data_IF_143077778784
#
_entry.id   IF_143077778784
#
_cell.length_a   1.000
_cell.length_b   1.000
_cell.length_c   1.000
_cell.angle_alpha   90.00
_cell.angle_beta   90.00
_cell.angle_gamma   90.00
#
_symmetry.space_group_name_H-M   'P 1'
#
loop_
_entity.id
_entity.type
_entity.pdbx_description
1 polymer ?
#
# COMPACT_ATOMS: atom_id res chain seq x y z
N UNK A 1 10.15 8.21 3.80
CA UNK A 1 9.58 7.61 2.56
C UNK A 1 8.20 6.71 3.06
N UNK A 2 6.89 6.76 2.68
CA UNK A 2 6.27 6.42 2.99
C UNK A 2 5.77 4.89 2.77
N UNK A 3 6.37 3.90 1.56
CA UNK A 3 6.63 2.92 1.30
C UNK A 3 7.61 2.12 2.54
N UNK A 4 8.18 2.51 2.58
CA UNK A 4 9.20 2.14 3.77
C UNK A 4 8.45 1.97 5.29
N UNK A 5 7.63 3.46 5.46
CA UNK A 5 7.03 3.65 7.17
C UNK A 5 5.85 2.49 7.17
N UNK A 6 4.96 2.38 5.78
CA UNK A 6 3.97 2.01 6.21
C UNK A 6 3.69 0.40 5.34
N UNK A 7 4.68 0.37 4.33
CA UNK A 7 4.67 -1.12 3.80
C UNK A 7 4.70 -2.15 4.91
N UNK A 8 4.37 -3.51 4.21
CA UNK A 8 4.02 -5.02 4.99
C UNK A 8 6.26 -5.53 5.16
N UNK A 9 6.40 -5.64 6.61
CA UNK A 9 7.88 -6.07 6.67
C UNK A 9 7.84 -7.19 7.33
N UNK A 10 8.57 -8.11 6.70
CA UNK A 10 8.84 -9.83 7.09
C UNK A 10 10.35 -10.39 7.78
N UNK A 11 10.49 -10.74 8.72
CA UNK A 11 11.87 -11.13 8.90
C UNK A 11 12.76 -12.01 8.49
N UNK A 12 12.04 -12.48 7.53
CA UNK A 12 12.75 -13.19 6.52
C UNK A 12 12.97 -12.95 5.23
N UNK A 13 13.47 -13.17 4.19
CA UNK A 13 13.40 -13.04 2.69
C UNK A 13 12.60 -14.30 2.63
N UNK A 14 12.53 -15.33 2.53
CA UNK A 14 12.01 -16.38 2.10
C UNK A 14 10.17 -16.27 2.55
N UNK A 15 9.95 -15.58 3.56
CA UNK A 15 8.71 -15.14 4.10
C UNK A 15 7.87 -14.03 3.29
N UNK A 16 8.73 -13.33 2.93
CA UNK A 16 8.59 -11.94 1.84
C UNK A 16 8.17 -12.68 0.87
N UNK A 17 9.32 -13.11 0.19
CA UNK A 17 8.90 -14.16 -0.97
C UNK A 17 7.54 -15.33 -1.78
N UNK A 18 7.61 -15.83 -0.27
CA UNK A 18 6.26 -16.47 -0.22
C UNK A 18 4.72 -15.30 -0.59
N UNK A 19 4.72 -14.69 -0.07
CA UNK A 19 3.72 -13.84 -0.44
C UNK A 19 3.65 -13.13 -1.79
N UNK A 20 5.10 -12.07 -1.66
CA UNK A 20 5.02 -11.63 -3.23
C UNK A 20 6.00 -11.53 -4.40
N UNK A 21 6.78 -13.17 -4.37
CA UNK A 21 7.38 -13.69 -5.65
C UNK A 21 8.66 -13.66 -5.11
N UNK A 22 9.08 -14.73 -5.69
CA UNK A 22 10.51 -14.61 -6.01
C UNK A 22 11.37 -13.61 -6.42
N UNK A 23 12.41 -13.11 -5.93
CA UNK A 23 13.22 -12.01 -5.88
C UNK A 23 12.93 -10.26 -6.27
N UNK A 24 11.15 -10.34 -5.49
CA UNK A 24 10.77 -9.18 -5.32
C UNK A 24 10.71 -8.50 -4.06
N UNK A 25 11.75 -8.83 -3.03
CA UNK A 25 11.56 -8.50 -1.81
C UNK A 25 13.20 -7.98 -1.97
N UNK A 26 13.39 -6.86 -0.80
CA UNK A 26 14.69 -6.51 -0.46
C UNK A 26 14.97 -6.21 0.79
N UNK A 27 16.11 -6.45 1.04
CA UNK A 27 16.76 -6.27 2.74
C UNK A 27 16.75 -4.59 3.04
N UNK A 28 15.85 -4.68 4.13
CA UNK A 28 15.99 -2.74 4.78
C UNK A 28 16.35 -3.03 6.00
N UNK A 29 17.45 -1.94 6.73
CA UNK A 29 18.61 -1.83 7.78
C UNK A 29 17.92 -0.28 7.60
N UNK A 30 17.20 0.05 9.12
CA UNK A 30 16.20 1.09 9.81
C UNK A 30 16.34 1.58 11.19
N UNK A 31 17.47 2.69 11.42
CA UNK A 31 17.75 2.79 12.77
C UNK A 31 17.60 1.41 13.73
N UNK A 32 18.53 0.54 13.47
CA UNK A 32 18.70 -0.16 14.36
C UNK A 32 18.06 -2.00 13.94
N UNK A 33 16.94 -1.83 13.06
CA UNK A 33 15.75 -2.55 12.84
C UNK A 33 16.47 -3.07 11.62
N UNK A 34 16.07 -4.29 11.26
CA UNK A 34 16.43 -4.94 9.89
C UNK A 34 15.28 -5.88 9.76
N UNK A 35 14.93 -5.73 8.06
CA UNK A 35 13.61 -6.25 7.75
C UNK A 35 13.63 -6.47 6.50
N UNK A 36 12.70 -7.41 5.78
CA UNK A 36 12.55 -7.50 4.47
C UNK A 36 11.25 -7.19 4.26
N UNK A 37 11.20 -6.49 2.89
CA UNK A 37 10.09 -5.52 2.67
C UNK A 37 9.84 -6.12 0.78
N UNK A 38 8.69 -5.94 0.42
CA UNK A 38 8.25 -6.26 -1.39
C UNK A 38 8.98 -4.91 -1.74
N UNK A 39 9.31 -5.39 -3.04
CA UNK A 39 9.94 -3.93 -3.91
C UNK A 39 8.44 -3.08 -4.03
N UNK A 40 8.65 -1.91 -4.35
CA UNK A 40 7.14 -1.11 -4.72
C UNK A 40 6.84 -1.31 -6.22
N UNK A 41 5.85 -1.36 -6.59
CA UNK A 41 5.33 -1.57 -7.83
C UNK A 41 5.30 -0.07 -8.62
N UNK A 42 4.74 1.00 -8.01
CA UNK A 42 4.51 2.30 -8.21
C UNK A 42 3.49 2.96 -7.35
N UNK A 43 3.26 3.80 -7.84
CA UNK A 43 2.11 5.16 -6.49
C UNK A 43 1.13 4.86 -7.03
N UNK A 44 0.04 5.49 -6.47
CA UNK A 44 -1.46 5.49 -6.78
C UNK A 44 -1.34 7.41 -6.59
N UNK A 45 -1.38 7.90 -7.60
CA UNK A 45 -1.43 9.24 -7.17
C UNK A 45 -3.21 10.01 -7.54
N UNK A 46 -3.26 11.24 -6.47
CA UNK A 46 -4.80 12.04 -6.67
C UNK A 46 -4.03 13.46 -6.60
N UNK A 47 -4.72 14.48 -7.22
CA UNK A 47 -4.70 15.41 -6.97
C UNK A 47 -6.12 16.14 -6.22
N UNK A 48 -5.55 16.90 -5.37
CA UNK A 48 -6.83 17.63 -4.78
C UNK A 48 -6.92 19.23 -4.70
N UNK A 49 -7.72 19.54 -5.11
CA UNK A 49 -7.81 21.55 -5.27
C UNK A 49 -8.24 21.72 -3.57
N UNK A 50 -7.54 22.60 -3.04
CA UNK A 50 -8.00 23.02 -1.81
C UNK A 50 -8.37 24.49 -2.40
N UNK A 51 -9.22 25.01 -1.52
CA UNK A 51 -9.32 26.53 -1.71
C UNK A 51 -8.81 27.25 -0.36
N UNK A 52 -8.03 27.90 -0.23
CA UNK A 52 -7.17 28.53 0.87
C UNK A 52 -8.02 30.19 0.70
N UNK A 53 -8.55 30.34 2.09
CA UNK A 53 -8.90 31.95 2.10
C UNK A 53 -7.73 32.64 2.68
N UNK A 54 -7.30 34.01 1.97
CA UNK A 54 -6.32 34.56 2.70
C UNK A 54 -6.90 35.31 3.68
N UNK A 55 -6.15 36.43 3.94
CA UNK A 55 -6.58 37.81 4.95
C UNK A 55 -7.29 38.57 4.57
N UNK A 56 -7.68 38.76 3.59
CA UNK A 56 -8.23 39.98 2.60
C UNK A 56 -9.83 38.90 2.06
N UNK A 57 -9.40 38.21 2.40
CA UNK A 57 -11.01 37.30 1.82
C UNK A 57 -11.44 36.82 0.47
N UNK A 58 -9.97 36.98 0.10
CA UNK A 58 -9.50 36.04 -1.15
C UNK A 58 -9.18 34.62 -1.58
N UNK A 59 -10.13 34.11 -1.89
CA UNK A 59 -10.10 32.68 -2.22
C UNK A 59 -9.16 32.18 -3.31
N UNK A 60 -7.81 31.33 -2.85
CA UNK A 60 -6.95 30.29 -3.96
C UNK A 60 -7.10 29.63 -4.21
N UNK A 61 -7.17 28.69 -5.10
CA UNK A 61 -6.94 27.55 -5.05
C UNK A 61 -5.48 26.65 -4.93
N UNK A 62 -5.09 25.57 -4.30
CA UNK A 62 -4.07 25.22 -3.99
C UNK A 62 -4.03 23.49 -4.51
N UNK A 63 -3.14 23.35 -5.15
CA UNK A 63 -2.96 22.25 -5.76
C UNK A 63 -2.17 21.48 -5.28
N UNK A 64 -2.57 20.30 -4.73
CA UNK A 64 -1.88 19.21 -3.91
C UNK A 64 -2.09 17.92 -4.30
N UNK A 65 -0.87 16.93 -4.49
CA UNK A 65 -0.67 15.82 -4.92
C UNK A 65 -0.36 14.88 -4.09
N UNK A 66 -1.43 14.35 -3.79
CA UNK A 66 -1.31 12.69 -2.71
C UNK A 66 -0.88 11.84 -3.18
N UNK A 67 0.20 10.60 -2.84
CA UNK A 67 0.81 9.71 -3.74
C UNK A 67 0.87 8.73 -2.13
N UNK A 68 0.13 7.15 -3.05
CA UNK A 68 0.47 6.37 -2.01
C UNK A 68 1.29 5.12 -2.62
N UNK A 69 1.79 4.55 -1.71
CA UNK A 69 2.92 3.24 -2.29
C UNK A 69 1.90 2.27 -2.69
N UNK A 70 1.76 1.33 -3.72
CA UNK A 70 1.07 0.34 -4.51
C UNK A 70 2.51 -0.82 -4.50
N UNK A 71 1.92 -1.72 -4.12
CA UNK A 71 2.37 -2.92 -4.50
C UNK A 71 1.56 -4.30 -4.95
N UNK A 72 2.36 -5.10 -5.73
CA UNK A 72 2.12 -6.63 -6.42
C UNK A 72 2.26 -7.33 -5.82
N UNK A 73 1.81 -9.02 -5.85
CA UNK A 73 2.47 -9.76 -6.30
C UNK A 73 2.76 -11.00 -7.18
N UNK A 74 3.69 -11.72 -7.50
CA UNK A 74 4.33 -12.29 -8.45
C UNK A 74 4.14 -14.16 -7.68
N UNK A 75 3.73 -14.09 -6.48
CA UNK A 75 3.87 -15.21 -6.07
C UNK A 75 2.83 -15.90 -6.35
N UNK A 76 3.20 -17.71 -6.52
CA UNK A 76 1.73 -18.18 -7.53
C UNK A 76 1.12 -18.64 -5.99
N UNK A 77 1.94 -18.59 -4.68
CA UNK A 77 1.29 -19.21 -3.07
C UNK A 77 0.51 -17.75 -3.14
N UNK A 78 0.49 -16.72 -3.51
CA UNK A 78 -0.59 -15.70 -2.72
C UNK A 78 -1.66 -15.76 -3.49
N UNK A 79 -2.86 -15.12 -2.55
CA UNK A 79 -4.66 -14.73 -3.49
C UNK A 79 -4.00 -13.05 -4.09
N UNK A 80 -3.43 -13.03 -3.50
CA UNK A 80 -3.13 -11.11 -4.35
C UNK A 80 -1.96 -11.32 -5.38
N UNK A 81 -1.78 -12.37 -6.45
CA UNK A 81 -0.72 -12.39 -7.41
C UNK A 81 -1.34 -11.95 -8.60
N UNK A 82 -0.78 -10.82 -9.53
CA UNK A 82 -1.12 -10.31 -10.02
C UNK A 82 -2.58 -8.87 -9.87
N UNK A 83 -2.69 -8.75 -8.71
CA UNK A 83 -3.36 -7.78 -8.49
C UNK A 83 -2.50 -6.19 -8.08
N UNK A 84 -3.01 -5.43 -8.42
CA UNK A 84 -2.48 -3.65 -7.52
C UNK A 84 -3.04 -4.09 -6.02
N UNK A 85 -2.28 -3.83 -4.66
CA UNK A 85 -2.80 -3.08 -3.58
C UNK A 85 -1.73 -2.34 -2.74
N UNK A 86 -2.92 -1.41 -1.88
CA UNK A 86 -1.79 -0.38 -1.14
C UNK A 86 -1.48 -1.33 0.19
N UNK A 87 -0.26 0.06 0.81
CA UNK A 87 0.23 -0.96 1.74
C UNK A 87 -0.57 -1.37 3.10
N UNK A 88 -1.94 -0.76 3.37
CA UNK A 88 -2.94 -1.87 4.20
C UNK A 88 -3.54 -2.87 3.60
N UNK A 89 -3.45 -3.23 2.49
CA UNK A 89 -4.19 -4.43 2.10
C UNK A 89 -4.87 -4.26 1.12
N UNK A 90 -5.19 -2.87 1.15
CA UNK A 90 -6.87 -2.57 -0.41
C UNK A 90 -6.22 -3.11 -1.74
N UNK A 91 -7.17 -4.02 -1.82
CA UNK A 91 -7.25 -4.36 -3.49
C UNK A 91 -7.59 -3.86 -4.58
N UNK A 92 -7.12 -2.98 -5.30
CA UNK A 92 -7.16 -1.95 -6.53
C UNK A 92 -7.73 -2.87 -7.73
N UNK A 93 -7.69 -3.70 -8.33
CA UNK A 93 -8.28 -4.91 -9.03
C UNK A 93 -6.41 -5.77 -9.67
N UNK A 94 -6.74 -5.96 -11.17
CA UNK A 94 -5.34 -6.66 -11.30
C UNK A 94 -4.78 -5.78 -12.51
N UNK A 95 -3.44 -6.22 -12.53
CA UNK A 95 -2.54 -5.60 -13.32
C UNK A 95 -2.58 -5.23 -14.41
N UNK A 96 -3.68 -5.94 -14.79
CA UNK A 96 -4.36 -4.97 -16.13
C UNK A 96 -5.24 -3.96 -16.36
N UNK A 97 -5.18 -3.77 -15.26
CA UNK A 97 -6.51 -2.81 -14.90
C UNK A 97 -6.01 -1.64 -15.48
N UNK A 98 -6.46 -0.65 -16.37
CA UNK A 98 -5.87 0.86 -16.51
C UNK A 98 -7.17 1.93 -15.50
N UNK A 99 -8.03 1.61 -15.45
CA UNK A 99 -9.41 2.22 -14.54
C UNK A 99 -9.09 1.44 -13.24
N UNK A 100 -9.27 2.63 -12.18
CA UNK A 100 -8.86 2.14 -10.81
C UNK A 100 -9.87 2.98 -10.19
N UNK A 101 -10.95 2.62 -8.99
CA UNK A 101 -11.73 3.20 -8.53
C UNK A 101 -11.20 3.56 -7.45
N UNK A 102 -11.07 4.91 -7.09
CA UNK A 102 -10.28 5.42 -5.98
C UNK A 102 -11.08 6.32 -4.89
N UNK A 103 -11.13 6.41 -3.40
CA UNK A 103 -11.72 6.97 -2.72
C UNK A 103 -10.78 8.01 -2.23
N UNK A 104 -11.29 9.23 -1.65
CA UNK A 104 -10.47 10.32 -0.91
C UNK A 104 -9.73 9.85 0.15
N UNK A 105 -10.41 8.55 0.98
CA UNK A 105 -10.34 7.91 1.96
C UNK A 105 -9.05 7.19 1.37
N UNK A 106 -8.93 6.90 0.47
CA UNK A 106 -7.30 6.27 0.14
C UNK A 106 -6.42 6.56 0.30
N UNK A 107 -6.24 8.21 0.14
CA UNK A 107 -4.81 8.57 0.38
C UNK A 107 -4.93 9.70 1.76
N UNK A 108 -5.72 8.63 2.69
CA UNK A 108 -5.27 9.35 4.06
C UNK A 108 -3.70 8.57 4.30
N UNK A 109 -3.47 9.08 5.43
CA UNK A 109 -2.21 8.86 5.66
C UNK A 109 -1.80 7.54 6.93
N UNK A 110 -1.62 6.81 6.58
CA UNK A 110 -1.68 4.97 7.28
C UNK A 110 -0.63 5.36 8.10
N UNK A 111 -0.68 4.24 9.07
CA UNK A 111 -0.14 4.52 10.24
C UNK A 111 1.29 3.68 10.27
N UNK A 112 2.32 3.87 10.68
CA UNK A 112 3.75 3.37 10.66
C UNK A 112 3.66 2.12 11.10
N UNK A 113 4.34 1.16 10.39
CA UNK A 113 4.45 -0.58 10.36
C UNK A 113 5.46 -0.45 11.00
N UNK A 114 5.98 -0.76 12.45
CA UNK A 114 6.92 -1.62 12.83
C UNK A 114 6.95 -2.87 13.17
N UNK A 115 5.81 -3.94 12.67
CA UNK A 115 5.89 -5.32 13.41
C UNK A 115 5.75 -6.21 12.04
N UNK A 116 6.88 -7.10 12.11
CA UNK A 116 6.75 -7.90 11.16
C UNK A 116 5.66 -8.80 10.94
N UNK A 117 5.71 -9.89 9.98
CA UNK A 117 4.39 -10.11 9.43
C UNK A 117 4.91 -11.91 9.14
N UNK A 118 4.25 -12.61 9.56
CA UNK A 118 4.98 -14.16 9.44
C UNK A 118 4.20 -14.26 7.75
N UNK A 119 4.69 -15.68 7.26
CA UNK A 119 4.19 -15.96 5.73
C UNK A 119 3.01 -16.24 5.80
N UNK A 120 2.26 -15.85 4.75
CA UNK A 120 1.00 -16.16 4.63
C UNK A 120 -0.08 -14.95 5.60
N UNK A 121 0.77 -14.10 6.21
CA UNK A 121 0.04 -13.38 6.91
C UNK A 121 -0.69 -11.80 7.08
N UNK A 122 0.16 -11.51 5.74
CA UNK A 122 -0.20 -10.36 5.27
C UNK A 122 -1.65 -10.96 4.13
N UNK A 123 -1.30 -11.77 3.17
CA UNK A 123 -2.47 -11.93 2.36
C UNK A 123 -4.17 -12.62 3.37
N UNK A 124 -4.02 -12.91 4.35
CA UNK A 124 -4.79 -13.27 5.09
C UNK A 124 -5.44 -12.15 5.72
N UNK A 125 -4.92 -11.46 5.94
CA UNK A 125 -5.36 -9.79 6.17
C UNK A 125 -6.16 -9.25 4.87
N UNK A 126 -5.84 -9.32 3.96
CA UNK A 126 -6.01 -8.75 3.48
C UNK A 126 -7.41 -9.26 2.46
N UNK A 127 -7.20 -10.73 2.94
CA UNK A 127 -8.67 -11.24 2.87
C UNK A 127 -9.61 -11.26 3.34
N UNK A 128 -9.40 -11.00 4.85
CA UNK A 128 -10.35 -10.65 5.84
C UNK A 128 -10.98 -9.31 5.76
N UNK A 129 -9.91 -8.18 5.38
CA UNK A 129 -10.98 -6.68 4.67
C UNK A 129 -11.21 -6.85 3.58
N UNK A 130 -11.42 -7.88 3.13
CA UNK A 130 -12.53 -8.04 1.63
C UNK A 130 -13.74 -8.47 2.07
N UNK A 131 -13.90 -9.37 3.23
CA UNK A 131 -14.65 -10.33 3.50
C UNK A 131 -15.54 -9.57 4.40
N UNK A 132 -14.74 -8.63 5.32
CA UNK A 132 -15.82 -7.38 5.91
C UNK A 132 -16.31 -6.62 5.42
N UNK A 133 -15.64 -5.88 4.15
CA UNK A 133 -16.49 -4.72 3.39
C UNK A 133 -17.55 -6.20 2.67
N UNK A 134 -17.61 -6.99 2.31
CA UNK A 134 -18.78 -8.00 1.79
C UNK A 134 -19.70 -7.61 2.47
N UNK A 135 -20.13 -8.24 3.90
CA UNK A 135 -20.92 -7.95 5.14
C UNK A 135 -21.52 -7.13 5.22
N UNK A 136 -20.27 -5.73 4.82
CA UNK A 136 -20.77 -4.35 5.72
C UNK A 136 -21.45 -3.62 4.21
N UNK A 137 -21.34 -3.92 3.07
CA UNK A 137 -22.24 -3.54 1.91
C UNK A 137 -23.30 -3.79 2.12
#
# INVERSE_FOLDING_TARGET
>A
DEALRTGPKFLSEGDCEFEFGQDNCEYVSNQGSSFFMPFMAGYLMSEVIDEVGDALGKKKKKRRYYMQPMFTSYSRRSSLRGRWFNASGKDFGSLGRRDVKVYQSDFKKKPTVNRTVKRGGFGKSVARSSSSRSFGG
#
